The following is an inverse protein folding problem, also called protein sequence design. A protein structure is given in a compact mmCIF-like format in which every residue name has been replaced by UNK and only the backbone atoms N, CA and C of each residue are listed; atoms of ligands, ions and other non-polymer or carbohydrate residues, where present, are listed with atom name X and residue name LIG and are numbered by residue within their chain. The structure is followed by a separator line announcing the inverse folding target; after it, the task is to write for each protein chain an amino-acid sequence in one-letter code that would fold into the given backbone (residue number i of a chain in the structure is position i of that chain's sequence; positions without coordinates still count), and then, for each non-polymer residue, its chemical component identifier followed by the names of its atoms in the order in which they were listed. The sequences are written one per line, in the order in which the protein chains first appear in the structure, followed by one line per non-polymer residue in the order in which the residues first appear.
data_IF_906123182621
#
_entry.id   IF_906123182621
#
_cell.length_a   1.000
_cell.length_b   1.000
_cell.length_c   1.000
_cell.angle_alpha   90.00
_cell.angle_beta   90.00
_cell.angle_gamma   90.00
#
_symmetry.space_group_name_H-M   'P 1'
#
loop_
_entity.id
_entity.type
_entity.pdbx_description
1 polymer ?
#
# COMPACT_ATOMS: atom_id res chain seq x y z
N UNK A 1 -14.41 12.34 5.18
CA UNK A 1 -13.24 11.15 4.79
C UNK A 1 -13.97 9.80 4.61
N UNK A 2 -14.52 8.71 3.79
CA UNK A 2 -15.04 7.55 3.79
C UNK A 2 -14.52 6.51 4.02
N UNK A 3 -13.49 5.71 5.07
CA UNK A 3 -12.60 4.58 4.78
C UNK A 3 -13.93 3.70 5.61
N UNK A 4 -14.38 2.78 5.06
CA UNK A 4 -15.60 1.93 5.90
C UNK A 4 -14.73 0.05 5.76
N UNK A 5 -13.36 0.06 5.44
CA UNK A 5 -12.73 -0.84 5.81
C UNK A 5 -11.59 -0.20 6.08
N UNK A 6 -11.22 -1.14 8.03
CA UNK A 6 -10.26 -1.26 8.23
C UNK A 6 -8.84 -1.75 7.14
N UNK A 7 -7.80 -0.57 6.41
CA UNK A 7 -6.61 -0.96 6.11
C UNK A 7 -6.08 -2.60 6.36
N UNK A 8 -5.78 -3.75 5.33
CA UNK A 8 -5.30 -4.97 6.58
C UNK A 8 -4.00 -4.67 7.22
N UNK A 9 -3.50 -5.23 8.23
CA UNK A 9 -2.19 -4.54 8.81
C UNK A 9 -1.21 -5.23 8.30
N UNK A 10 -0.15 -5.01 8.63
CA UNK A 10 0.83 -5.53 7.49
C UNK A 10 1.14 -6.90 7.59
N UNK A 11 1.36 -7.48 6.75
CA UNK A 11 1.30 -9.11 6.29
C UNK A 11 2.43 -9.63 7.44
N UNK A 12 2.51 -10.55 8.54
CA UNK A 12 3.12 -11.24 8.95
C UNK A 12 4.13 -12.17 8.21
N UNK A 13 3.99 -13.15 7.15
CA UNK A 13 4.83 -13.35 6.39
C UNK A 13 4.68 -13.48 4.89
N UNK A 14 5.46 -13.95 3.86
CA UNK A 14 5.36 -13.91 2.46
C UNK A 14 4.67 -14.62 2.20
N UNK A 15 4.09 -15.98 2.72
CA UNK A 15 2.56 -16.50 2.22
C UNK A 15 1.07 -15.75 2.71
N UNK A 16 1.10 -14.83 3.26
CA UNK A 16 -0.06 -13.80 3.65
C UNK A 16 -0.06 -12.81 2.73
N UNK A 17 1.18 -12.70 2.35
CA UNK A 17 1.26 -11.25 1.12
C UNK A 17 0.92 -12.14 -0.09
N UNK A 18 0.84 -12.87 -0.59
CA UNK A 18 1.03 -13.54 -1.96
C UNK A 18 -0.60 -13.80 -1.77
N UNK A 19 -1.47 -14.55 -0.56
CA UNK A 19 -2.89 -15.11 -0.94
C UNK A 19 -3.43 -13.56 -1.12
N UNK A 20 -3.22 -12.37 -0.43
CA UNK A 20 -3.62 -11.13 -0.78
C UNK A 20 -3.65 -10.64 -1.94
N UNK A 21 -2.22 -10.85 -2.80
CA UNK A 21 -2.12 -9.99 -4.20
C UNK A 21 -3.08 -11.56 -4.90
N UNK A 22 -3.38 -12.48 -4.92
CA UNK A 22 -3.65 -13.45 -5.79
C UNK A 22 -5.06 -13.32 -5.57
N UNK A 23 -5.89 -12.52 -4.58
CA UNK A 23 -7.06 -12.09 -4.39
C UNK A 23 -7.34 -11.41 -5.18
N UNK A 24 -6.18 -10.15 -5.51
CA UNK A 24 -6.45 -9.12 -6.44
C UNK A 24 -6.58 -9.66 -8.05
N UNK A 25 -5.79 -10.56 -7.93
CA UNK A 25 -6.22 -11.08 -9.79
C UNK A 25 -6.94 -10.97 -9.73
N UNK A 26 -7.54 -10.64 -11.16
CA UNK A 26 -8.87 -10.49 -11.96
C UNK A 26 -9.83 -9.35 -11.42
N UNK A 27 -9.18 -8.59 -10.79
CA UNK A 27 -10.16 -7.02 -10.66
C UNK A 27 -9.28 -5.99 -11.95
N UNK A 28 -9.29 -5.41 -12.28
CA UNK A 28 -8.94 -4.15 -12.72
C UNK A 28 -8.83 -2.93 -11.54
N UNK A 29 -7.65 -2.04 -12.04
CA UNK A 29 -7.17 -0.95 -11.04
C UNK A 29 -8.53 0.24 -11.01
N UNK A 30 -9.69 0.41 -11.16
CA UNK A 30 -10.50 1.22 -11.50
C UNK A 30 -12.03 0.24 -10.71
N UNK A 31 -11.89 -1.00 -10.25
CA UNK A 31 -12.72 -1.82 -9.09
C UNK A 31 -12.22 -1.49 -8.21
N UNK A 32 -10.67 -1.67 -7.97
CA UNK A 32 -9.75 -1.81 -6.76
C UNK A 32 -10.17 -0.62 -5.97
N UNK A 33 -9.80 0.59 -7.14
CA UNK A 33 -10.05 2.44 -6.53
C UNK A 33 -11.33 2.16 -6.16
N UNK A 34 -12.52 1.99 -6.76
CA UNK A 34 -13.82 2.02 -6.28
C UNK A 34 -13.86 1.58 -4.75
N UNK A 35 -13.52 0.19 -4.62
CA UNK A 35 -13.78 -0.20 -3.45
C UNK A 35 -13.12 0.27 -2.78
N UNK A 36 -11.61 1.27 -2.84
CA UNK A 36 -10.75 1.35 -1.88
C UNK A 36 -11.29 3.00 -1.57
N UNK A 37 -12.46 3.50 -2.36
CA UNK A 37 -12.65 4.73 -2.49
C UNK A 37 -11.83 5.97 -2.73
N UNK A 38 -10.76 5.26 -3.47
CA UNK A 38 -9.66 6.04 -3.87
C UNK A 38 -10.14 6.59 -5.29
N UNK A 39 -10.06 8.25 -5.69
CA UNK A 39 -10.04 8.70 -6.86
C UNK A 39 -9.21 8.08 -7.94
N UNK A 40 -9.39 8.00 -8.99
CA UNK A 40 -8.83 7.46 -9.86
C UNK A 40 -8.18 8.94 -10.61
N UNK A 41 -6.88 8.67 -10.93
CA UNK A 41 -6.31 9.83 -11.85
C UNK A 41 -6.29 9.65 -13.12
N UNK A 42 -6.87 11.06 -13.69
CA UNK A 42 -6.98 11.46 -15.83
C UNK A 42 -5.70 10.32 -16.26
N UNK A 43 -4.91 10.75 -15.50
CA UNK A 43 -3.98 10.31 -16.55
C UNK A 43 -2.46 9.20 -15.52
N UNK A 44 -2.28 8.12 -15.88
CA UNK A 44 -1.23 7.26 -15.31
C UNK A 44 0.17 7.56 -15.25
N UNK A 45 0.24 8.68 -16.81
CA UNK A 45 1.01 8.56 -16.49
C UNK A 45 2.12 9.62 -16.37
N UNK A 46 1.32 11.02 -15.33
CA UNK A 46 1.85 11.19 -14.03
C UNK A 46 2.14 11.15 -13.13
N UNK A 47 1.20 10.43 -12.59
CA UNK A 47 0.99 10.16 -11.39
C UNK A 47 1.73 8.22 -11.54
N UNK A 48 2.74 8.19 -11.55
CA UNK A 48 3.65 6.74 -11.84
C UNK A 48 4.02 6.48 -10.56
N UNK A 49 3.13 6.69 -9.64
CA UNK A 49 3.33 5.90 -8.18
C UNK A 49 1.99 5.20 -7.78
N UNK A 50 0.87 6.10 -8.86
CA UNK A 50 -0.72 5.82 -7.83
C UNK A 50 -0.98 4.21 -7.79
N UNK A 51 -0.52 3.02 -8.96
CA UNK A 51 -1.15 2.14 -9.15
C UNK A 51 0.07 1.22 -7.73
N UNK A 52 1.21 1.38 -7.44
CA UNK A 52 2.20 0.98 -6.53
C UNK A 52 1.22 1.34 -5.13
N UNK A 53 0.88 2.96 -4.85
CA UNK A 53 -0.06 2.97 -3.69
C UNK A 53 -1.10 2.36 -3.45
N UNK A 54 -1.88 1.83 -4.70
CA UNK A 54 -3.57 1.18 -4.88
C UNK A 54 -3.09 -0.77 -4.13
N UNK A 55 -1.99 -0.74 -5.02
CA UNK A 55 -1.90 -2.00 -4.46
C UNK A 55 -0.72 -2.47 -2.98
N UNK A 56 -0.03 -1.55 -2.96
CA UNK A 56 0.50 -1.32 -1.10
C UNK A 56 -0.95 -1.23 -0.23
N UNK A 57 -1.89 -0.24 -0.16
CA UNK A 57 -3.28 -0.40 0.54
C UNK A 57 -3.46 -1.60 0.90
N UNK A 58 -4.05 -2.47 -0.64
CA UNK A 58 -4.40 -3.83 -0.24
C UNK A 58 -3.77 -4.50 -0.08
N UNK A 59 -2.50 -4.83 -0.30
CA UNK A 59 -1.38 -6.15 0.39
C UNK A 59 -0.84 -5.46 1.66
N UNK A 60 -1.60 -4.43 2.25
CA UNK A 60 -0.71 -3.97 3.91
C UNK A 60 0.71 -3.38 3.99
N UNK A 61 0.92 -3.28 3.02
CA UNK A 61 2.79 -3.07 2.75
C UNK A 61 2.98 -1.46 3.16
N UNK A 62 2.22 -1.04 3.66
CA UNK A 62 1.81 0.61 4.17
C UNK A 62 2.68 0.00 5.85
N UNK A 63 3.47 -0.67 5.82
CA UNK A 63 4.35 -0.98 7.04
C UNK A 63 5.15 0.52 7.01
N UNK A 64 4.67 1.26 8.24
CA UNK A 64 5.17 2.85 8.27
C UNK A 64 6.81 2.60 8.29
N UNK A 65 7.32 3.17 7.04
CA UNK A 65 8.70 3.18 6.93
C UNK A 65 8.76 4.51 7.94
N UNK A 66 8.97 4.08 9.75
CA UNK A 66 9.53 4.79 10.67
C UNK A 66 10.85 4.77 9.82
N UNK A 67 11.44 6.22 9.37
CA UNK A 67 13.23 6.80 9.11
C UNK A 67 13.60 6.21 10.77
N UNK A 68 13.58 4.94 11.59
CA UNK A 68 14.46 4.56 12.54
C UNK A 68 15.86 4.78 11.82
N UNK A 69 15.78 5.88 12.20
CA UNK A 69 17.75 6.83 11.83
C UNK A 69 18.57 5.80 12.35
N UNK A 70 19.04 5.15 10.98
CA UNK A 70 20.17 4.06 11.20
C UNK A 70 20.91 4.07 12.58
N UNK A 71 21.77 5.36 13.07
CA UNK A 71 22.41 5.68 13.77
C UNK A 71 22.12 6.73 14.40
N UNK A 72 21.27 6.67 15.89
CA UNK A 72 21.50 7.65 16.80
C UNK A 72 22.77 8.04 17.96
N UNK A 73 23.85 7.34 17.38
CA UNK A 73 24.90 6.78 18.47
C UNK A 73 26.47 7.87 17.35
N UNK A 74 26.13 8.66 16.53
CA UNK A 74 27.27 9.05 15.60
C UNK A 74 27.65 10.18 16.27
N UNK A 75 26.61 10.85 16.96
CA UNK A 75 27.20 12.23 17.31
C UNK A 75 28.11 12.15 19.07
N UNK A 76 29.13 11.60 19.22
CA UNK A 76 29.56 11.55 20.38
C UNK A 76 31.15 11.18 20.20
N UNK A 77 32.14 11.81 19.58
CA UNK A 77 33.10 12.03 19.14
C UNK A 77 34.19 13.05 19.11
#
# INVERSE_FOLDING_TARGET
MAFLSPLPPPPENEQQLLERAQRLAGYTLGELAARAQIAIPANLKRDKGWVGMLLELYLGAMAGSKPEQDFPNWASS
#
